data_IF_555875523302
#
_entry.id   IF_555875523302
#
_cell.length_a   1.000
_cell.length_b   1.000
_cell.length_c   1.000
_cell.angle_alpha   90.00
_cell.angle_beta   90.00
_cell.angle_gamma   90.00
#
_symmetry.space_group_name_H-M   'P 1'
#
loop_
_entity.id
_entity.type
_entity.pdbx_description
1 polymer ?
#
# COMPACT_ATOMS: atom_id res chain seq x y z
N UNK A 1 49.14 45.10 7.32
CA UNK A 1 48.17 44.39 8.45
C UNK A 1 48.45 43.20 7.04
N UNK A 2 49.00 41.69 7.66
CA UNK A 2 49.28 40.87 6.51
C UNK A 2 48.08 39.75 6.73
N UNK A 3 48.39 39.57 5.37
CA UNK A 3 47.39 38.59 4.61
C UNK A 3 47.42 36.99 5.68
N UNK A 4 48.57 36.88 5.89
CA UNK A 4 48.88 35.32 6.68
C UNK A 4 48.15 35.74 7.87
N UNK A 5 48.03 36.81 9.20
CA UNK A 5 47.46 36.81 10.30
C UNK A 5 45.61 36.28 9.92
N UNK A 6 44.77 36.95 8.51
CA UNK A 6 43.79 36.41 8.53
C UNK A 6 43.41 34.86 8.23
N UNK A 7 44.29 34.29 7.87
CA UNK A 7 44.53 32.74 7.69
C UNK A 7 44.79 32.08 8.91
N UNK A 8 45.37 32.33 9.62
CA UNK A 8 45.70 31.91 10.85
C UNK A 8 44.30 31.97 12.29
N UNK A 9 43.57 33.45 11.80
CA UNK A 9 42.47 33.72 12.45
C UNK A 9 41.21 32.79 11.75
N UNK A 10 40.75 32.43 10.55
CA UNK A 10 40.42 31.69 10.33
C UNK A 10 40.37 30.35 10.69
N UNK A 11 41.58 29.61 11.15
CA UNK A 11 41.99 28.39 11.23
C UNK A 11 41.99 28.08 12.81
N UNK A 12 42.32 29.26 13.45
CA UNK A 12 42.42 29.02 15.23
C UNK A 12 40.78 28.84 16.01
N UNK A 13 39.56 29.71 15.11
CA UNK A 13 38.05 29.59 16.46
C UNK A 13 37.42 28.17 15.70
N UNK A 14 38.78 27.07 16.46
CA UNK A 14 38.04 25.65 16.97
C UNK A 14 36.58 25.56 17.38
N UNK A 15 35.94 26.73 17.77
CA UNK A 15 34.63 27.11 18.33
C UNK A 15 33.75 27.38 16.99
N UNK A 16 34.05 27.71 15.67
CA UNK A 16 33.91 28.28 14.69
C UNK A 16 33.73 26.96 13.58
N UNK A 17 34.78 26.18 14.11
CA UNK A 17 35.12 24.98 13.36
C UNK A 17 33.90 23.87 13.34
N UNK A 18 34.01 23.49 15.05
CA UNK A 18 32.88 22.86 15.48
C UNK A 18 31.37 23.63 15.30
N UNK A 19 30.88 24.36 15.37
CA UNK A 19 29.68 24.73 15.05
C UNK A 19 29.48 24.90 13.26
N UNK A 20 30.21 24.64 12.67
CA UNK A 20 30.28 24.48 11.32
C UNK A 20 30.27 22.92 10.67
N UNK A 21 30.75 22.23 11.80
CA UNK A 21 30.68 20.36 11.54
C UNK A 21 29.31 20.08 12.68
N UNK A 22 28.57 20.78 13.48
CA UNK A 22 27.23 20.52 14.29
C UNK A 22 26.62 21.12 13.11
N UNK A 23 26.44 22.10 12.55
CA UNK A 23 25.65 22.42 11.43
C UNK A 23 25.53 21.48 10.22
N UNK A 24 26.86 21.34 9.46
CA UNK A 24 26.62 20.21 8.54
C UNK A 24 26.20 18.52 8.82
N UNK A 25 26.48 18.29 10.01
CA UNK A 25 25.66 16.98 10.59
C UNK A 25 24.48 17.17 10.70
N UNK A 26 23.93 18.47 11.29
CA UNK A 26 22.43 18.61 11.23
C UNK A 26 21.77 19.03 9.82
N UNK A 27 22.17 19.58 9.15
CA UNK A 27 21.83 19.71 7.65
C UNK A 27 21.51 18.33 7.13
N UNK A 28 23.05 17.57 7.25
CA UNK A 28 22.72 15.70 6.27
C UNK A 28 21.93 14.99 7.07
N UNK A 29 21.50 15.19 8.21
CA UNK A 29 20.30 14.92 8.85
C UNK A 29 19.29 15.13 8.11
N UNK A 30 18.72 16.37 8.31
CA UNK A 30 17.77 16.92 7.35
C UNK A 30 17.23 16.89 6.34
N UNK A 31 18.64 16.25 5.51
CA UNK A 31 18.47 15.84 3.96
C UNK A 31 18.41 14.29 3.86
N UNK A 32 18.82 13.80 4.75
CA UNK A 32 18.92 12.09 4.49
C UNK A 32 17.81 11.34 5.46
N UNK A 33 16.77 12.22 6.30
CA UNK A 33 15.79 12.23 6.80
C UNK A 33 14.45 12.55 5.41
N UNK A 34 14.74 13.40 4.85
CA UNK A 34 13.42 14.03 3.90
C UNK A 34 13.41 13.21 2.65
N UNK A 35 14.90 12.17 2.34
CA UNK A 35 14.70 11.99 1.39
C UNK A 35 14.70 9.98 1.15
N UNK A 36 14.89 9.49 2.52
CA UNK A 36 14.59 8.29 3.13
C UNK A 36 13.01 7.84 3.34
N UNK A 37 12.31 9.49 4.18
CA UNK A 37 11.05 9.37 4.29
C UNK A 37 9.76 9.27 3.30
N UNK A 38 10.61 10.18 2.20
CA UNK A 38 10.00 10.54 0.94
C UNK A 38 9.82 9.05 0.03
N UNK A 39 11.08 8.13 0.00
CA UNK A 39 10.98 6.77 -1.00
C UNK A 39 10.64 5.70 0.38
N UNK A 40 9.21 5.66 0.36
CA UNK A 40 8.75 3.96 0.81
C UNK A 40 9.83 3.02 0.56
N UNK A 41 10.88 2.80 0.68
CA UNK A 41 11.69 1.84 0.81
C UNK A 41 11.37 0.51 1.61
N UNK A 42 10.99 -0.20 1.29
CA UNK A 42 10.47 -1.14 1.95
C UNK A 42 11.45 -2.11 1.84
N UNK A 43 12.05 -2.21 3.48
CA UNK A 43 13.01 -3.19 3.69
C UNK A 43 13.21 -3.99 4.48
N UNK A 44 12.03 -4.95 4.02
CA UNK A 44 11.88 -6.10 4.02
C UNK A 44 12.45 -7.14 2.95
N UNK A 45 13.10 -8.40 3.52
CA UNK A 45 14.04 -8.87 3.16
C UNK A 45 14.02 -9.11 1.45
N UNK A 46 12.16 -9.74 1.41
CA UNK A 46 11.45 -9.89 0.01
C UNK A 46 10.67 -8.85 -0.35
N UNK A 47 10.68 -7.91 -0.10
CA UNK A 47 9.97 -6.83 -0.84
C UNK A 47 8.54 -6.97 -1.22
N UNK A 48 7.41 -8.55 0.18
CA UNK A 48 6.46 -9.04 -0.19
C UNK A 48 5.99 -7.72 -0.74
N UNK A 49 5.38 -6.50 -0.24
CA UNK A 49 4.72 -4.91 -0.20
C UNK A 49 4.64 -4.40 -1.56
N UNK A 50 5.84 -4.60 -2.12
CA UNK A 50 6.44 -3.72 -3.49
C UNK A 50 6.07 -4.68 -4.89
N UNK A 51 4.75 -3.43 -5.72
CA UNK A 51 4.87 -3.98 -6.78
C UNK A 51 5.93 -4.28 -7.59
N UNK A 52 6.12 -5.50 -8.61
CA UNK A 52 7.34 -5.53 -9.29
C UNK A 52 7.36 -4.25 -10.41
N UNK A 53 8.26 -3.48 -11.12
CA UNK A 53 8.48 -3.04 -12.27
C UNK A 53 7.60 -3.70 -13.19
N UNK A 54 7.90 -4.88 -13.14
CA UNK A 54 6.90 -6.04 -14.72
C UNK A 54 5.26 -5.55 -14.48
N UNK A 55 5.15 -6.00 -13.00
CA UNK A 55 3.70 -5.80 -13.09
C UNK A 55 3.67 -3.49 -12.92
N UNK A 56 4.16 -3.03 -12.93
CA UNK A 56 3.97 -1.47 -12.52
C UNK A 56 3.52 -1.07 -14.40
N UNK A 57 4.79 -2.12 -15.01
CA UNK A 57 4.29 -1.89 -16.66
C UNK A 57 3.39 -1.90 -17.47
N UNK A 58 2.18 -3.26 -16.82
CA UNK A 58 1.49 -3.67 -17.81
C UNK A 58 0.24 -2.98 -17.07
N UNK A 59 0.28 -2.71 -15.86
CA UNK A 59 -0.61 -1.68 -15.26
C UNK A 59 -0.65 -0.57 -15.62
N UNK A 60 0.52 -0.12 -16.56
CA UNK A 60 0.14 1.07 -16.61
C UNK A 60 0.00 1.32 -18.25
N UNK A 61 -0.06 0.17 -18.79
CA UNK A 61 -0.50 0.32 -20.49
C UNK A 61 -1.71 -0.80 -20.28
N UNK A 62 -2.50 -0.63 -19.63
CA UNK A 62 -3.91 -1.23 -19.42
C UNK A 62 -5.04 -0.99 -20.80
N UNK A 63 -5.04 -1.39 -21.41
CA UNK A 63 -6.24 -0.77 -22.83
C UNK A 63 -7.46 -0.59 -22.49
N UNK A 64 -7.75 -0.81 -20.91
CA UNK A 64 -9.23 -1.01 -20.76
C UNK A 64 -9.61 -0.89 -19.07
N UNK A 65 -10.79 -0.05 -18.87
CA UNK A 65 -10.62 -0.15 -17.32
C UNK A 65 -10.73 -1.39 -16.81
N UNK A 66 -10.51 -1.68 -15.58
CA UNK A 66 -10.74 -2.70 -14.75
C UNK A 66 -11.58 -2.14 -13.49
N UNK A 67 -12.60 -3.05 -13.21
CA UNK A 67 -13.17 -2.62 -11.71
C UNK A 67 -12.59 -3.91 -10.90
N UNK A 68 -12.32 -3.64 -10.02
CA UNK A 68 -12.40 -4.73 -8.55
C UNK A 68 -13.12 -4.38 -7.72
N UNK A 69 -14.31 -5.71 -7.23
CA UNK A 69 -15.14 -5.51 -6.58
C UNK A 69 -14.43 -6.38 -5.43
N UNK A 70 -13.57 -6.06 -4.24
CA UNK A 70 -13.42 -6.59 -2.79
C UNK A 70 -14.43 -7.08 -1.85
N UNK A 71 -14.91 -8.32 -2.28
CA UNK A 71 -15.52 -9.38 -0.86
C UNK A 71 -14.54 -9.26 0.29
N UNK A 72 -15.59 -8.86 1.25
CA UNK A 72 -15.03 -9.06 2.77
C UNK A 72 -15.71 -8.88 4.01
N UNK A 73 -15.98 -9.79 5.03
CA UNK A 73 -17.20 -9.49 5.76
C UNK A 73 -16.38 -9.05 6.92
N UNK A 74 -16.27 -7.90 7.52
CA UNK A 74 -15.80 -7.14 8.26
C UNK A 74 -16.46 -7.08 9.17
N UNK A 75 -17.52 -7.54 9.64
CA UNK A 75 -18.77 -7.44 10.50
C UNK A 75 -18.52 -8.49 11.75
N UNK A 76 -18.13 -9.68 10.61
CA UNK A 76 -17.67 -10.88 11.24
C UNK A 76 -16.47 -11.24 11.38
N UNK A 77 -15.51 -10.56 11.20
CA UNK A 77 -14.17 -10.96 11.21
C UNK A 77 -13.29 -10.31 12.56
N UNK A 78 -13.99 -9.22 13.36
CA UNK A 78 -13.60 -9.18 14.16
C UNK A 78 -12.88 -9.81 15.57
N UNK A 79 -12.95 -10.78 15.33
CA UNK A 79 -12.33 -11.79 16.24
C UNK A 79 -11.08 -12.77 15.61
N UNK A 80 -10.66 -12.18 14.95
CA UNK A 80 -10.02 -13.32 13.30
C UNK A 80 -8.88 -12.11 12.64
N UNK A 81 -8.28 -11.70 14.26
CA UNK A 81 -7.16 -11.00 13.51
C UNK A 81 -6.17 -11.32 12.21
N UNK A 82 -5.42 -12.54 12.33
CA UNK A 82 -4.74 -12.83 11.27
C UNK A 82 -5.43 -12.59 9.81
N UNK A 83 -6.87 -12.85 10.17
CA UNK A 83 -7.55 -12.80 8.49
C UNK A 83 -7.42 -11.52 8.06
N UNK A 84 -8.09 -10.19 9.41
CA UNK A 84 -7.73 -8.92 9.13
C UNK A 84 -6.66 -8.51 8.30
N UNK A 85 -5.68 -8.79 9.08
CA UNK A 85 -4.10 -8.37 8.53
C UNK A 85 -3.89 -8.82 6.79
N UNK A 86 -4.30 -9.86 7.26
CA UNK A 86 -4.29 -10.45 5.28
C UNK A 86 -5.10 -10.14 4.28
N UNK A 87 -6.54 -9.33 5.19
CA UNK A 87 -7.31 -8.75 4.11
C UNK A 87 -6.81 -6.93 4.08
N UNK A 88 -5.65 -6.57 4.80
CA UNK A 88 -5.52 -5.58 4.92
C UNK A 88 -4.01 -5.45 3.91
N UNK A 89 -3.31 -6.63 3.70
CA UNK A 89 -2.14 -6.70 2.87
C UNK A 89 -2.90 -6.83 1.24
N UNK A 90 -3.77 -7.09 1.31
CA UNK A 90 -4.57 -7.70 -0.34
C UNK A 90 -5.25 -6.39 -0.45
N UNK A 91 -6.16 -5.42 0.48
CA UNK A 91 -6.58 -4.00 -0.18
C UNK A 91 -5.22 -3.00 -0.36
N UNK A 92 -4.25 -3.13 0.60
CA UNK A 92 -2.74 -2.14 0.15
C UNK A 92 -2.72 -2.40 -0.82
N UNK A 93 -2.61 -3.84 -1.36
CA UNK A 93 -2.12 -4.10 -3.08
C UNK A 93 -2.46 -3.50 -4.05
N UNK A 94 -3.85 -3.74 -3.76
CA UNK A 94 -5.31 -3.49 -4.70
C UNK A 94 -5.49 -1.87 -4.95
N UNK A 95 -5.29 -0.89 -3.89
CA UNK A 95 -4.58 0.14 -3.86
C UNK A 95 -3.76 0.94 -4.39
N UNK A 96 -2.34 -0.06 -4.35
CA UNK A 96 -1.31 0.30 -5.08
C UNK A 96 -1.33 -0.06 -6.66
N UNK A 97 -2.20 -0.54 -6.78
CA UNK A 97 -2.22 -0.92 -8.08
C UNK A 97 -3.39 0.35 -8.57
N UNK A 98 -4.44 0.31 -8.42
CA UNK A 98 -5.45 1.50 -8.59
C UNK A 98 -4.47 3.09 -8.77
N UNK A 99 -3.24 3.39 -7.90
CA UNK A 99 -2.41 3.99 -8.04
C UNK A 99 -1.36 4.19 -9.03
N UNK A 100 -1.24 3.22 -9.30
CA UNK A 100 -0.15 3.28 -10.61
C UNK A 100 -0.67 3.28 -11.78
N UNK A 101 -1.97 3.11 -11.84
CA UNK A 101 -3.05 2.76 -13.09
C UNK A 101 -3.74 3.79 -14.06
N UNK A 102 -3.09 4.96 -13.50
CA UNK A 102 -3.84 6.56 -13.78
C UNK A 102 -5.73 6.47 -14.14
N UNK A 103 -6.09 5.99 -12.83
CA UNK A 103 -7.74 6.18 -13.28
C UNK A 103 -8.13 4.94 -13.85
N UNK A 104 -7.65 3.74 -14.54
CA UNK A 104 -7.98 2.93 -15.30
C UNK A 104 -8.27 1.65 -14.50
N UNK A 105 -7.73 1.80 -13.03
CA UNK A 105 -8.36 0.49 -12.02
C UNK A 105 -9.18 1.58 -10.94
N UNK A 106 -10.54 0.62 -11.00
CA UNK A 106 -11.39 1.10 -10.09
C UNK A 106 -11.93 0.01 -8.68
N UNK A 107 -11.73 0.42 -7.36
CA UNK A 107 -11.85 -0.68 -6.42
C UNK A 107 -12.99 -0.29 -5.95
N UNK A 108 -13.85 -1.17 -5.32
CA UNK A 108 -15.05 -1.18 -4.66
C UNK A 108 -14.75 -2.36 -3.22
N UNK A 109 -14.87 -1.69 -2.94
CA UNK A 109 -15.21 -2.89 -0.92
C UNK A 109 -16.53 -2.80 -0.35
N UNK A 110 -16.45 -4.21 -0.61
CA UNK A 110 -18.52 -4.55 -0.43
C UNK A 110 -18.40 -5.60 1.14
N UNK A 111 -18.68 -5.14 2.16
CA UNK A 111 -19.32 -5.45 3.44
C UNK A 111 -20.56 -6.72 3.26
N UNK A 112 -20.47 -8.17 2.64
CA UNK A 112 -21.26 -9.11 2.79
C UNK A 112 -21.58 -9.62 3.87
N UNK A 113 -23.04 -8.97 4.03
CA UNK A 113 -23.47 -9.25 5.84
C UNK A 113 -24.79 -10.06 5.48
N UNK A 114 -24.68 -10.75 6.45
CA UNK A 114 -25.86 -11.59 6.42
C UNK A 114 -27.12 -10.93 6.67
N UNK A 115 -27.91 -12.37 5.35
CA UNK A 115 -29.48 -11.48 4.79
C UNK A 115 -29.61 -10.27 3.99
N UNK A 116 -28.06 -9.75 3.72
CA UNK A 116 -28.14 -9.04 2.89
C UNK A 116 -27.92 -9.00 1.28
N UNK A 117 -28.31 -8.07 0.13
CA UNK A 117 -28.35 -7.92 -0.96
C UNK A 117 -26.45 -8.04 -1.06
N UNK A 118 -25.54 -7.97 0.10
CA UNK A 118 -24.72 -7.85 -0.66
C UNK A 118 -23.80 -9.30 -0.37
N UNK A 119 -24.48 -10.31 0.51
CA UNK A 119 -23.88 -11.78 0.97
C UNK A 119 -24.47 -11.82 -0.74
N UNK A 120 -26.17 -11.98 -1.30
CA UNK A 120 -26.71 -12.10 -2.39
C UNK A 120 -25.80 -11.71 -3.59
N UNK A 121 -25.12 -10.78 -3.46
CA UNK A 121 -24.07 -10.52 -4.93
C UNK A 121 -22.73 -11.05 -4.46
N UNK A 122 -22.13 -11.60 -3.35
CA UNK A 122 -20.78 -12.23 -3.14
C UNK A 122 -21.48 -13.79 -3.82
N UNK A 123 -22.68 -14.56 -3.36
CA UNK A 123 -23.15 -15.47 -4.18
C UNK A 123 -23.46 -15.46 -5.85
N UNK A 124 -23.56 -14.61 -6.25
CA UNK A 124 -23.72 -14.94 -7.53
C UNK A 124 -22.87 -14.54 -8.52
N UNK A 125 -21.52 -13.77 -7.97
CA UNK A 125 -20.44 -13.99 -8.31
C UNK A 125 -19.53 -15.16 -7.76
N UNK A 126 -20.26 -16.39 -7.54
CA UNK A 126 -19.52 -17.67 -6.93
C UNK A 126 -18.43 -17.48 -5.26
N UNK A 127 -18.63 -16.66 -4.88
CA UNK A 127 -17.99 -16.13 -3.90
C UNK A 127 -17.94 -17.11 -2.57
N UNK A 128 -17.03 -18.25 -2.44
CA UNK A 128 -17.90 -18.84 -1.56
C UNK A 128 -17.88 -18.53 0.31
N UNK A 129 -18.40 -18.79 0.93
CA UNK A 129 -18.85 -18.21 2.04
C UNK A 129 -18.09 -19.24 3.22
N UNK A 130 -17.34 -19.31 4.41
CA UNK A 130 -16.89 -19.86 4.62
C UNK A 130 -17.93 -20.24 6.67
N UNK A 131 -18.81 -20.75 6.61
CA UNK A 131 -19.39 -20.83 8.22
C UNK A 131 -18.86 -20.88 9.21
N UNK A 132 -18.86 -19.76 9.68
CA UNK A 132 -18.36 -19.54 10.91
C UNK A 132 -18.60 -19.94 12.32
N UNK A 133 -20.38 -20.39 12.52
CA UNK A 133 -21.20 -20.65 13.05
C UNK A 133 -22.50 -21.47 13.02
N UNK A 134 -23.23 -22.15 13.71
CA UNK A 134 -23.66 -22.93 13.75
C UNK A 134 -25.43 -22.32 13.00
N UNK A 135 -25.78 -21.10 13.62
CA UNK A 135 -26.75 -20.06 13.19
C UNK A 135 -26.76 -19.48 11.99
N UNK A 136 -25.57 -20.24 10.94
CA UNK A 136 -25.44 -20.00 9.69
C UNK A 136 -24.85 -19.02 8.67
N UNK A 137 -24.41 -17.85 9.49
CA UNK A 137 -23.60 -16.85 9.41
C UNK A 137 -22.24 -17.54 8.58
N UNK A 138 -22.23 -16.46 7.59
CA UNK A 138 -21.07 -16.86 6.18
C UNK A 138 -20.12 -15.44 6.17
N UNK A 139 -18.45 -16.06 6.07
CA UNK A 139 -17.67 -15.26 6.12
C UNK A 139 -17.41 -15.08 4.66
N UNK A 140 -17.02 -14.33 3.90
CA UNK A 140 -16.71 -13.91 2.65
C UNK A 140 -15.40 -13.34 2.58
N UNK A 141 -14.66 -13.73 1.62
CA UNK A 141 -13.74 -12.96 1.36
C UNK A 141 -13.09 -13.69 0.02
N UNK A 142 -13.12 -12.53 -0.99
CA UNK A 142 -12.86 -12.92 -2.24
C UNK A 142 -13.20 -11.23 -3.11
N UNK A 143 -12.45 -11.50 -4.36
CA UNK A 143 -12.06 -10.68 -5.62
C UNK A 143 -12.85 -10.95 -6.55
N UNK A 144 -13.51 -9.75 -7.50
CA UNK A 144 -14.30 -10.04 -8.70
C UNK A 144 -13.46 -9.14 -9.30
N UNK A 145 -12.86 -9.23 -10.76
CA UNK A 145 -12.13 -8.37 -11.59
C UNK A 145 -12.97 -8.31 -13.00
N UNK A 146 -13.44 -7.36 -13.18
CA UNK A 146 -14.12 -6.77 -14.43
C UNK A 146 -13.65 -6.03 -15.40
N UNK A 147 -13.92 -6.13 -16.67
CA UNK A 147 -13.16 -5.52 -17.55
C UNK A 147 -14.53 -4.47 -18.70
N UNK A 148 -13.84 -3.80 -19.54
CA UNK A 148 -15.13 -2.88 -20.37
C UNK A 148 -16.39 -3.66 -21.33
N UNK A 149 -15.84 -5.05 -21.72
CA UNK A 149 -16.24 -6.16 -22.57
C UNK A 149 -17.01 -7.60 -21.66
N UNK A 150 -17.34 -7.31 -20.33
CA UNK A 150 -18.18 -8.73 -19.43
C UNK A 150 -17.20 -9.49 -19.23
N UNK A 151 -16.17 -9.71 -19.47
CA UNK A 151 -15.01 -10.48 -19.16
C UNK A 151 -14.52 -10.15 -17.35
N UNK A 152 -15.50 -11.22 -16.91
CA UNK A 152 -15.46 -11.59 -15.09
C UNK A 152 -14.12 -12.25 -14.78
N UNK A 153 -13.44 -12.52 -13.79
CA UNK A 153 -12.10 -13.31 -13.40
C UNK A 153 -12.95 -13.40 -11.95
N UNK A 154 -13.52 -14.31 -10.87
CA UNK A 154 -13.49 -14.35 -9.68
C UNK A 154 -12.08 -14.96 -8.88
N UNK A 155 -11.69 -14.67 -8.19
CA UNK A 155 -10.89 -14.87 -7.08
C UNK A 155 -11.33 -15.60 -5.51
N UNK A 156 -11.58 -16.77 -5.80
CA UNK A 156 -12.14 -17.31 -4.52
C UNK A 156 -11.18 -17.48 -3.17
N UNK A 157 -11.29 -17.09 -2.04
CA UNK A 157 -10.55 -17.55 -0.82
C UNK A 157 -10.95 -18.71 -0.04
#
# INVERSE_FOLDING_TARGET
MNISDYRKKIYNNKTLQYCFLIFLFLFFNIITFKILVNKKIDLTTDKLYTVSENTKSIIKNLSEPINIKLFFSNSLSKELSQIRDYEKRVRELLMSYKKISNKNITIEIIDPRPFTDQEDLANVYGIQGLQLNEEGERFYFGAVFSNSVDDTTVIPF
#
